data_IF_100237961637
#
_entry.id   IF_100237961637
#
_cell.length_a   1.000
_cell.length_b   1.000
_cell.length_c   1.000
_cell.angle_alpha   90.00
_cell.angle_beta   90.00
_cell.angle_gamma   90.00
#
_symmetry.space_group_name_H-M   'P 1'
#
loop_
_entity.id
_entity.type
_entity.pdbx_description
1 polymer ?
#
# COMPACT_ATOMS: atom_id res chain seq x y z
N UNK A 1 9.93 -16.05 13.32
CA UNK A 1 8.85 -15.27 12.32
C UNK A 1 8.51 -14.03 13.20
N UNK A 2 8.40 -12.88 12.07
CA UNK A 2 8.23 -11.58 12.63
C UNK A 2 6.88 -11.32 12.91
N UNK A 3 7.26 -10.97 14.14
CA UNK A 3 5.31 -10.59 14.88
C UNK A 3 4.59 -9.11 14.17
N UNK A 4 5.26 -8.17 13.92
CA UNK A 4 5.00 -6.80 13.54
C UNK A 4 3.99 -7.30 12.77
N UNK A 5 3.16 -6.53 13.45
CA UNK A 5 1.44 -5.88 12.31
C UNK A 5 1.59 -4.93 11.92
N UNK A 6 2.18 -4.61 10.68
CA UNK A 6 2.64 -3.47 10.07
C UNK A 6 1.12 -2.47 9.60
N UNK A 7 -0.05 -3.57 9.50
CA UNK A 7 -1.35 -2.63 8.81
C UNK A 7 -1.82 -1.41 10.17
N UNK A 8 -1.59 -2.26 11.10
CA UNK A 8 -1.53 -1.21 12.24
C UNK A 8 -1.24 0.30 12.33
N UNK A 9 -0.40 0.86 12.40
CA UNK A 9 0.40 2.00 11.73
C UNK A 9 -0.45 3.22 11.13
N UNK A 10 -1.37 2.64 10.05
CA UNK A 10 -1.50 3.23 9.09
C UNK A 10 -3.42 4.07 9.20
N UNK A 11 -4.03 3.21 10.56
CA UNK A 11 -5.28 3.66 11.10
C UNK A 11 -5.06 5.14 11.38
N UNK A 12 -6.30 6.05 10.45
CA UNK A 12 -6.45 7.44 10.32
C UNK A 12 -5.73 8.22 9.76
N UNK A 13 -4.81 7.27 8.82
CA UNK A 13 -3.87 8.17 7.48
C UNK A 13 -4.67 8.32 6.38
N UNK A 14 -4.53 9.92 6.09
CA UNK A 14 -5.14 10.29 4.93
C UNK A 14 -3.88 9.99 3.93
N UNK A 15 -4.52 9.54 2.87
CA UNK A 15 -3.79 9.32 1.63
C UNK A 15 -4.67 10.61 0.52
N UNK A 16 -3.53 11.26 0.11
CA UNK A 16 -4.17 12.14 -1.58
C UNK A 16 -3.77 11.34 -2.20
N UNK A 17 -4.83 11.55 -3.57
CA UNK A 17 -4.36 10.73 -4.97
C UNK A 17 -4.62 11.81 -5.91
N UNK A 18 -3.92 11.84 -7.01
CA UNK A 18 -4.09 12.60 -7.99
C UNK A 18 -4.22 11.94 -9.10
N UNK A 19 -4.73 10.73 -9.55
CA UNK A 19 -4.95 9.82 -10.62
C UNK A 19 -6.24 8.63 -9.83
N UNK A 20 -7.12 9.00 -10.90
CA UNK A 20 -7.77 9.53 -11.86
C UNK A 20 -7.78 10.84 -11.94
N UNK A 21 -8.04 11.22 -11.07
CA UNK A 21 -8.42 12.58 -10.60
C UNK A 21 -7.98 12.81 -9.01
N UNK A 22 -7.92 14.25 -8.48
CA UNK A 22 -7.66 14.46 -7.01
C UNK A 22 -8.85 14.14 -5.88
N UNK A 23 -8.40 13.20 -5.19
CA UNK A 23 -9.24 12.74 -4.66
C UNK A 23 -8.41 12.42 -3.33
N UNK A 24 -8.81 12.18 -2.11
CA UNK A 24 -8.63 11.80 -0.50
C UNK A 24 -9.29 10.25 0.06
N UNK A 25 -8.68 9.73 0.60
CA UNK A 25 -9.13 8.80 1.77
C UNK A 25 -8.45 8.32 3.03
N UNK A 26 -9.62 8.46 3.71
CA UNK A 26 -8.67 8.34 5.33
C UNK A 26 -9.03 6.56 5.12
N UNK A 27 -7.47 6.22 5.96
CA UNK A 27 -8.18 4.35 6.54
C UNK A 27 -8.39 4.66 7.45
N UNK A 28 -9.30 3.75 7.82
CA UNK A 28 -10.88 3.24 8.60
C UNK A 28 -10.26 1.95 9.29
N UNK A 29 -10.56 1.34 8.80
CA UNK A 29 -10.66 -0.31 9.10
C UNK A 29 -9.42 -1.33 8.23
N UNK A 30 -9.07 -2.03 9.46
CA UNK A 30 -8.18 -2.98 8.71
C UNK A 30 -8.74 -4.14 8.62
N UNK A 31 -9.12 -4.47 7.28
CA UNK A 31 -9.68 -6.37 7.40
C UNK A 31 -8.78 -7.30 7.25
N UNK A 32 -7.55 -6.69 6.36
CA UNK A 32 -6.50 -8.63 6.21
C UNK A 32 -5.38 -7.91 5.68
N UNK A 33 -4.35 -8.65 6.33
CA UNK A 33 -3.01 -8.53 6.11
C UNK A 33 -2.31 -9.61 5.46
N UNK A 34 -1.13 -9.62 4.86
CA UNK A 34 -0.39 -10.76 4.63
C UNK A 34 1.01 -10.20 4.28
N UNK A 35 1.57 -10.91 4.59
CA UNK A 35 3.62 -10.48 4.80
C UNK A 35 4.32 -11.68 4.18
N UNK A 36 4.85 -10.84 3.01
CA UNK A 36 5.64 -12.05 2.38
C UNK A 36 7.50 -11.69 2.75
N UNK A 37 8.30 -12.86 3.34
CA UNK A 37 9.27 -12.38 3.53
C UNK A 37 10.50 -13.16 2.67
N UNK A 38 10.09 -13.76 1.66
CA UNK A 38 10.38 -14.45 0.60
C UNK A 38 11.31 -13.31 -0.43
N UNK A 39 12.90 -13.94 -0.28
CA UNK A 39 13.44 -13.20 -1.13
C UNK A 39 13.68 -13.90 -2.65
N UNK A 40 13.56 -14.61 -2.81
CA UNK A 40 13.61 -15.10 -4.13
C UNK A 40 12.95 -14.69 -5.03
N UNK A 41 11.53 -13.83 -5.03
CA UNK A 41 11.05 -13.23 -5.90
C UNK A 41 11.30 -11.87 -5.95
N UNK A 42 11.91 -11.42 -5.02
CA UNK A 42 12.40 -9.83 -4.94
C UNK A 42 12.36 -9.26 -3.04
N UNK A 43 11.94 -7.97 -2.87
CA UNK A 43 11.98 -7.67 -1.51
C UNK A 43 11.22 -8.11 -0.63
N UNK A 44 10.98 -8.01 0.66
CA UNK A 44 10.06 -8.28 1.28
C UNK A 44 8.50 -7.31 1.30
N UNK A 45 7.99 -7.81 1.40
CA UNK A 45 6.86 -6.28 0.88
C UNK A 45 5.60 -7.31 2.39
N UNK A 46 4.53 -6.51 2.21
CA UNK A 46 3.25 -7.10 3.12
C UNK A 46 2.09 -6.04 2.21
N UNK A 47 1.32 -7.11 2.15
CA UNK A 47 -0.19 -6.47 1.48
C UNK A 47 -1.57 -6.26 2.82
N UNK A 48 -1.94 -4.90 2.50
CA UNK A 48 -2.81 -4.33 3.35
C UNK A 48 -3.88 -4.57 2.75
N UNK A 49 -5.28 -4.77 3.16
CA UNK A 49 -6.60 -4.99 2.67
C UNK A 49 -7.27 -3.56 4.05
N UNK A 50 -7.37 -2.26 3.66
CA UNK A 50 -8.58 -1.41 4.17
C UNK A 50 -9.73 -1.11 4.00
N UNK A 51 -10.63 -0.52 5.07
CA UNK A 51 -11.67 -0.08 4.19
C UNK A 51 -11.22 1.54 4.95
N UNK A 52 -11.20 1.95 3.62
CA UNK A 52 -11.10 3.88 3.82
C UNK A 52 -12.31 4.43 3.72
N UNK A 53 -12.60 6.04 3.83
CA UNK A 53 -14.02 6.58 3.41
C UNK A 53 -13.38 8.28 3.46
N UNK A 54 -14.31 8.82 2.68
CA UNK A 54 -13.70 10.19 1.94
C UNK A 54 -14.01 11.34 3.25
N UNK A 55 -13.03 12.02 3.57
CA UNK A 55 -12.84 12.95 4.55
C UNK A 55 -13.72 14.35 4.60
N UNK A 56 -14.71 14.36 3.88
CA UNK A 56 -15.68 14.84 3.28
C UNK A 56 -17.07 14.55 3.76
N UNK A 57 -17.04 13.05 3.37
CA UNK A 57 -18.40 12.17 3.55
C UNK A 57 -17.90 10.40 4.10
N UNK A 58 -18.07 9.97 5.24
CA UNK A 58 -17.63 9.30 5.71
C UNK A 58 -18.46 7.85 5.47
N UNK A 59 -19.61 8.06 4.99
CA UNK A 59 -20.73 7.04 3.95
C UNK A 59 -20.16 6.73 3.07
N UNK A 60 -19.22 7.37 2.40
CA UNK A 60 -18.52 6.87 1.36
C UNK A 60 -17.57 5.90 1.09
N UNK A 61 -17.70 4.64 1.15
CA UNK A 61 -16.51 4.00 1.93
C UNK A 61 -16.10 3.17 0.85
N UNK A 62 -14.73 2.85 0.30
CA UNK A 62 -14.19 2.03 -0.16
C UNK A 62 -12.80 1.14 -0.03
N UNK A 63 -12.50 -0.13 -0.76
CA UNK A 63 -11.67 -1.31 -0.20
C UNK A 63 -10.20 0.04 -0.99
N UNK A 64 -9.15 0.12 0.24
CA UNK A 64 -7.92 0.00 0.60
C UNK A 64 -6.89 -0.77 0.14
N UNK A 65 -6.33 -1.01 -0.77
CA UNK A 65 -5.07 -2.06 -1.08
C UNK A 65 -4.19 -1.52 -0.65
N UNK A 66 -3.22 -1.63 -0.09
CA UNK A 66 -1.42 -1.21 0.07
C UNK A 66 -0.73 -2.32 -0.55
N UNK A 67 0.44 -2.32 -1.23
CA UNK A 67 1.41 -2.53 -1.07
C UNK A 67 2.61 -2.21 -0.38
N UNK A 68 3.29 -2.41 0.21
CA UNK A 68 4.17 -1.62 1.29
C UNK A 68 5.27 -2.61 1.45
N UNK A 69 6.88 -2.10 0.99
CA UNK A 69 8.25 -3.03 1.14
C UNK A 69 8.08 -2.83 2.73
N UNK A 70 8.53 -3.86 3.47
CA UNK A 70 9.32 -4.16 4.67
C UNK A 70 10.31 -4.78 4.59
N UNK A 71 11.34 -4.46 5.86
CA UNK A 71 12.48 -4.96 6.25
C UNK A 71 12.64 -6.25 5.93
N UNK A 72 13.91 -6.88 5.38
CA UNK A 72 14.31 -7.93 5.70
C UNK A 72 14.02 -8.55 7.14
N UNK A 73 13.65 -9.92 7.15
CA UNK A 73 13.13 -10.25 8.74
C UNK A 73 14.63 -10.46 9.65
N UNK A 74 14.66 -10.11 10.62
CA UNK A 74 16.09 -9.88 11.65
C UNK A 74 16.80 -8.56 11.21
N UNK A 75 15.69 -7.70 10.40
CA UNK A 75 16.65 -5.66 10.58
C UNK A 75 15.62 -4.99 10.85
N UNK A 76 14.42 -5.19 11.50
CA UNK A 76 13.49 -4.56 11.62
C UNK A 76 13.62 -3.48 12.72
N UNK A 77 14.75 -3.67 14.02
CA UNK A 77 15.24 -3.00 14.77
C UNK A 77 16.57 -2.02 14.34
N UNK A 78 17.09 -2.36 12.80
CA UNK A 78 18.10 -1.58 12.61
C UNK A 78 18.12 -0.46 12.41
N UNK A 79 19.05 0.19 12.23
CA UNK A 79 19.10 1.87 11.93
C UNK A 79 18.46 2.61 10.47
N UNK A 80 17.34 3.36 10.46
CA UNK A 80 16.75 3.74 9.04
C UNK A 80 17.72 3.65 8.00
N UNK A 81 19.27 3.69 8.52
CA UNK A 81 20.06 4.05 6.95
C UNK A 81 20.28 2.39 6.43
N UNK A 82 20.36 1.35 7.51
CA UNK A 82 20.78 -0.15 7.28
C UNK A 82 18.95 -0.80 6.68
N UNK A 83 17.89 -0.24 6.91
CA UNK A 83 16.61 -0.64 6.09
C UNK A 83 16.96 0.62 5.13
N UNK A 84 17.25 1.42 4.93
CA UNK A 84 17.06 2.46 3.40
C UNK A 84 17.92 1.67 2.38
N UNK A 85 19.26 0.91 2.82
CA UNK A 85 19.87 -0.21 1.84
C UNK A 85 19.25 -0.64 1.31
N UNK A 86 17.94 -1.39 1.99
CA UNK A 86 16.92 -2.51 1.09
C UNK A 86 15.81 -1.66 -0.02
N UNK A 87 15.67 -0.77 -0.03
CA UNK A 87 15.10 -0.21 -0.93
C UNK A 87 14.74 -0.55 -2.20
N UNK A 88 13.86 -1.21 -2.74
CA UNK A 88 13.88 -1.45 -3.92
C UNK A 88 13.12 -0.70 -5.27
N UNK A 89 12.54 -0.74 -6.23
CA UNK A 89 12.28 -0.12 -7.12
C UNK A 89 10.79 -0.61 -7.15
N UNK A 90 9.46 0.25 -7.23
CA UNK A 90 8.43 0.21 -7.14
C UNK A 90 8.09 -1.77 -8.16
N UNK A 91 7.80 -2.95 -7.50
CA UNK A 91 7.28 -3.95 -8.42
C UNK A 91 6.54 -3.65 -9.65
N UNK A 92 6.19 -4.18 -10.86
CA UNK A 92 5.53 -4.25 -11.75
C UNK A 92 3.64 -4.63 -10.67
N UNK A 93 3.02 -3.75 -10.52
CA UNK A 93 2.03 -4.43 -10.12
C UNK A 93 1.02 -5.11 -10.92
N UNK A 94 0.51 -6.56 -11.30
CA UNK A 94 -0.31 -7.07 -11.97
C UNK A 94 -1.39 -6.60 -11.58
N UNK A 95 -1.69 -6.43 -10.71
CA UNK A 95 -3.06 -6.20 -10.50
C UNK A 95 -3.85 -4.69 -10.65
N UNK A 96 -2.51 -3.77 -9.84
CA UNK A 96 -3.40 -2.39 -10.88
C UNK A 96 -3.60 -2.15 -12.38
N UNK A 97 -2.20 -2.78 -12.86
CA UNK A 97 -2.65 -2.81 -14.22
C UNK A 97 -3.84 -3.54 -14.88
N UNK A 98 -3.75 -4.72 -14.21
CA UNK A 98 -5.50 -5.19 -14.64
C UNK A 98 -6.58 -4.23 -14.21
N UNK A 99 -6.71 -3.71 -13.30
CA UNK A 99 -7.80 -2.65 -12.76
C UNK A 99 -8.01 -1.64 -13.42
N UNK A 100 -6.62 -0.76 -13.99
CA UNK A 100 -6.79 0.31 -14.94
C UNK A 100 -7.22 -0.76 -16.56
N UNK A 101 -7.08 -1.47 -16.84
CA UNK A 101 -7.79 -1.99 -18.05
C UNK A 101 -8.99 -2.80 -17.73
N UNK A 102 -9.40 -3.20 -16.76
CA UNK A 102 -10.86 -3.29 -16.26
C UNK A 102 -11.60 -1.97 -16.41
N UNK A 103 -11.14 -0.94 -15.81
CA UNK A 103 -11.77 0.31 -15.92
C UNK A 103 -12.06 0.71 -17.19
N UNK A 104 -11.19 0.56 -17.90
CA UNK A 104 -11.26 1.59 -19.29
C UNK A 104 -12.04 0.86 -19.96
N UNK A 105 -12.29 -0.73 -19.68
CA UNK A 105 -13.30 -1.43 -20.68
C UNK A 105 -14.73 -1.16 -19.89
N UNK A 106 -14.59 -0.51 -19.05
CA UNK A 106 -16.07 -0.12 -18.00
C UNK A 106 -16.76 -1.59 -17.35
N UNK A 107 -15.64 -2.47 -17.29
CA UNK A 107 -16.20 -4.02 -16.61
C UNK A 107 -17.14 -4.08 -15.26
N UNK A 108 -18.46 -4.13 -15.21
CA UNK A 108 -19.31 -3.93 -14.13
C UNK A 108 -19.44 -4.87 -13.43
N UNK A 109 -18.50 -6.19 -13.45
CA UNK A 109 -18.50 -7.34 -12.42
C UNK A 109 -17.37 -7.14 -11.21
N UNK A 110 -16.36 -6.23 -11.85
CA UNK A 110 -15.33 -5.68 -10.85
C UNK A 110 -15.34 -4.20 -10.19
N UNK A 111 -14.93 -4.54 -8.80
CA UNK A 111 -15.40 -3.19 -8.31
C UNK A 111 -14.16 -2.03 -8.89
N UNK A 112 -14.52 -0.83 -9.13
CA UNK A 112 -14.11 -0.05 -9.63
C UNK A 112 -13.26 0.95 -9.41
N UNK A 113 -11.55 1.02 -10.20
CA UNK A 113 -10.14 1.47 -9.71
C UNK A 113 -10.99 3.27 -9.38
N UNK A 114 -10.98 3.81 -8.58
CA UNK A 114 -11.13 4.81 -7.66
C UNK A 114 -10.35 5.26 -7.87
N UNK A 115 -8.62 5.12 -7.45
CA UNK A 115 -7.69 6.16 -7.05
C UNK A 115 -6.78 5.12 -7.02
N UNK A 116 -5.17 5.34 -7.34
CA UNK A 116 -3.64 4.62 -7.04
C UNK A 116 -2.66 5.51 -7.07
N UNK A 117 -1.82 5.25 -6.29
CA UNK A 117 -0.49 6.19 -6.12
C UNK A 117 0.76 5.02 -5.60
N UNK A 118 1.66 5.18 -6.29
CA UNK A 118 3.17 4.93 -6.33
C UNK A 118 3.70 5.92 -5.38
N UNK A 119 4.65 5.80 -4.51
CA UNK A 119 5.74 6.93 -3.75
C UNK A 119 7.07 5.74 -2.83
N UNK A 120 7.87 6.75 -2.49
CA UNK A 120 8.50 5.86 -1.65
C UNK A 120 8.15 6.51 -0.41
N UNK A 121 8.65 5.51 0.74
CA UNK A 121 8.70 5.42 2.14
C UNK A 121 9.26 6.75 2.40
N UNK A 122 8.46 7.16 3.48
CA UNK A 122 9.44 8.46 4.13
C UNK A 122 10.52 8.09 5.43
N UNK A 123 11.65 9.03 5.70
CA UNK A 123 13.16 8.52 6.22
C UNK A 123 12.43 8.16 7.80
N UNK A 124 11.15 7.90 8.26
CA UNK A 124 10.88 7.16 9.79
C UNK A 124 10.05 6.05 9.26
N UNK A 125 10.02 5.44 8.16
CA UNK A 125 9.20 4.52 7.49
C UNK A 125 9.94 2.92 7.40
N UNK A 126 9.34 2.03 7.73
CA UNK A 126 10.25 0.83 7.93
C UNK A 126 11.42 0.62 6.82
N UNK A 127 10.93 1.16 5.70
CA UNK A 127 11.94 1.05 4.54
C UNK A 127 11.97 2.28 4.17
N UNK A 128 12.95 3.58 4.75
CA UNK A 128 13.08 4.40 4.13
C UNK A 128 13.66 4.21 2.41
N UNK A 129 12.61 5.11 1.74
CA UNK A 129 13.00 5.36 -0.28
C UNK A 129 12.95 3.99 -0.66
N UNK A 130 12.19 3.12 0.25
CA UNK A 130 11.09 1.83 -0.22
C UNK A 130 9.61 2.08 -0.74
N UNK A 131 9.36 0.93 -1.53
CA UNK A 131 8.05 1.54 -2.47
C UNK A 131 6.88 1.36 -1.26
N UNK A 132 5.92 2.56 -1.88
CA UNK A 132 4.60 2.52 -1.30
C UNK A 132 3.16 2.66 -2.48
N UNK A 133 2.48 1.50 -2.44
CA UNK A 133 1.47 1.21 -3.55
C UNK A 133 0.41 1.49 -3.05
N UNK A 134 -0.59 2.20 -3.26
CA UNK A 134 -2.03 2.44 -2.72
C UNK A 134 -3.09 2.39 -3.74
N UNK A 135 -3.80 1.54 -3.70
CA UNK A 135 -5.10 0.94 -4.97
C UNK A 135 -6.24 1.22 -4.31
N UNK A 136 -7.34 1.73 -4.70
CA UNK A 136 -8.87 2.42 -3.94
C UNK A 136 -9.69 1.60 -5.01
#
# INVERSE_FOLDING_TARGET
MSTLRYSGLYIGTEVTFATPSPQKWVVEEKLTEKVHQTTRDGPPFAVFLNICHSPTDSNKKAFMRTYFQIPIAGTESQHPEVRQQQAAPPRKNRELNALKDLRLRQCPVVPTLLAYKEKKQDNDSLVPDGYIIYIV
#
